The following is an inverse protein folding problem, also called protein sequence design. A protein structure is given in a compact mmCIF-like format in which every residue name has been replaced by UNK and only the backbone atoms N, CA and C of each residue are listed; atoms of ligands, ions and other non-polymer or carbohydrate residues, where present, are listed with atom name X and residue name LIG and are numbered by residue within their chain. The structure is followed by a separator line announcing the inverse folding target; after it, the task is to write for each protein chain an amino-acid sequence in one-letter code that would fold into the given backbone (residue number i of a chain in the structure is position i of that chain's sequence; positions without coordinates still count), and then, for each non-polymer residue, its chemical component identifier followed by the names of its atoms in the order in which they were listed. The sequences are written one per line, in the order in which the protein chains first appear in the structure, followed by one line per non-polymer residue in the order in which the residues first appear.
data_IF_202938528574
#
_entry.id   IF_202938528574
#
_cell.length_a   1.000
_cell.length_b   1.000
_cell.length_c   1.000
_cell.angle_alpha   90.00
_cell.angle_beta   90.00
_cell.angle_gamma   90.00
#
_symmetry.space_group_name_H-M   'P 1'
#
loop_
_entity.id
_entity.type
_entity.pdbx_description
1 polymer ?
#
# COMPACT_ATOMS: atom_id res chain seq x y z
N UNK A 1 13.65 -17.79 35.72
CA UNK A 1 12.62 -19.19 35.72
C UNK A 1 14.08 -19.75 34.85
N UNK A 2 14.74 -20.27 35.70
CA UNK A 2 15.50 -21.38 35.53
C UNK A 2 15.34 -22.94 35.46
N UNK A 3 14.85 -23.38 34.17
CA UNK A 3 14.12 -25.00 34.54
C UNK A 3 15.03 -25.44 33.91
N UNK A 4 15.81 -26.94 34.12
CA UNK A 4 16.86 -27.14 33.43
C UNK A 4 16.36 -28.08 32.15
N UNK A 5 17.11 -28.12 31.48
CA UNK A 5 16.75 -29.05 30.14
C UNK A 5 17.69 -30.44 30.25
N UNK A 6 16.76 -31.76 30.93
CA UNK A 6 16.86 -32.87 31.26
C UNK A 6 17.43 -33.46 29.91
N UNK A 7 18.65 -33.53 29.64
CA UNK A 7 18.81 -34.12 28.40
C UNK A 7 18.55 -35.86 28.67
N UNK A 8 18.03 -36.45 27.65
CA UNK A 8 17.73 -37.65 28.10
C UNK A 8 18.00 -38.32 26.94
N UNK A 9 19.29 -38.96 26.63
CA UNK A 9 19.59 -39.83 26.23
C UNK A 9 19.03 -41.11 26.02
N UNK A 10 18.03 -41.16 25.25
CA UNK A 10 17.53 -42.79 24.74
C UNK A 10 18.58 -43.04 23.83
N UNK A 11 19.20 -44.58 25.08
CA UNK A 11 20.03 -45.19 24.24
C UNK A 11 20.04 -45.69 23.26
N UNK A 12 20.31 -46.13 21.79
CA UNK A 12 19.86 -46.52 20.90
C UNK A 12 19.83 -48.58 21.17
N UNK A 13 20.06 -48.83 21.77
CA UNK A 13 20.27 -50.44 22.37
C UNK A 13 19.54 -50.89 21.00
N UNK A 14 20.40 -50.96 19.88
CA UNK A 14 20.44 -52.11 19.02
C UNK A 14 20.84 -53.62 19.96
N UNK A 15 19.68 -54.36 19.92
CA UNK A 15 19.55 -55.62 20.46
C UNK A 15 19.92 -56.64 19.49
N UNK A 16 21.03 -56.82 19.13
CA UNK A 16 20.90 -57.83 18.41
C UNK A 16 20.01 -59.24 18.85
N UNK A 17 18.80 -59.31 18.40
CA UNK A 17 17.89 -60.68 19.18
C UNK A 17 18.74 -62.26 17.99
N UNK A 18 19.53 -62.41 18.45
CA UNK A 18 19.98 -64.12 18.05
C UNK A 18 18.78 -64.49 18.53
N UNK A 19 18.19 -64.66 17.18
CA UNK A 19 17.29 -65.73 16.70
C UNK A 19 17.39 -67.18 17.08
N UNK A 20 17.20 -67.70 17.89
CA UNK A 20 17.59 -68.86 18.44
C UNK A 20 17.08 -69.97 17.79
N UNK A 21 18.11 -71.47 17.39
CA UNK A 21 17.07 -72.05 15.97
C UNK A 21 15.95 -72.43 16.12
N UNK A 22 14.78 -72.47 15.06
CA UNK A 22 13.77 -73.36 14.23
C UNK A 22 13.56 -74.47 15.55
N UNK A 23 12.31 -73.91 15.73
CA UNK A 23 11.23 -74.62 16.59
C UNK A 23 11.47 -76.34 16.03
N UNK A 24 11.48 -77.54 16.93
CA UNK A 24 11.96 -78.61 16.71
C UNK A 24 11.23 -79.29 15.37
N UNK A 25 12.19 -79.40 14.46
CA UNK A 25 11.79 -80.42 13.16
C UNK A 25 11.39 -81.81 13.45
N UNK A 26 9.94 -81.68 13.95
CA UNK A 26 9.20 -83.39 14.34
C UNK A 26 8.85 -84.05 13.86
N UNK A 27 9.34 -84.44 12.55
CA UNK A 27 8.10 -85.49 11.84
C UNK A 27 8.24 -87.01 12.39
N UNK A 28 6.84 -86.84 12.79
CA UNK A 28 6.24 -87.86 13.60
C UNK A 28 6.06 -89.11 12.34
N UNK A 29 7.05 -89.46 12.21
CA UNK A 29 6.63 -91.00 11.05
C UNK A 29 7.42 -92.42 11.82
N UNK A 30 6.13 -93.18 11.90
CA UNK A 30 6.38 -94.66 12.78
C UNK A 30 7.10 -95.46 11.33
N UNK A 31 8.10 -95.53 11.55
CA UNK A 31 9.42 -96.45 10.53
C UNK A 31 8.97 -97.56 11.13
N UNK A 32 8.84 -98.26 12.09
CA UNK A 32 9.14 -99.56 12.67
C UNK A 32 6.95 -99.98 12.65
N UNK A 33 6.49 -99.40 12.53
CA UNK A 33 4.88 -99.54 12.52
C UNK A 33 4.63 -99.78 10.69
N UNK A 34 5.31 -98.85 10.24
CA UNK A 34 4.78 -99.26 8.29
C UNK A 34 5.79 -100.37 8.00
N UNK A 35 6.97 -100.87 8.60
CA UNK A 35 8.06 -101.84 7.77
C UNK A 35 6.80 -102.86 8.45
N UNK A 36 6.56 -102.93 9.57
CA UNK A 36 5.64 -104.60 10.02
C UNK A 36 4.04 -104.47 9.26
N UNK A 37 3.69 -103.95 9.10
CA UNK A 37 2.43 -103.55 7.71
C UNK A 37 2.75 -103.63 6.66
N UNK A 38 3.96 -103.59 6.04
CA UNK A 38 4.15 -104.28 4.44
C UNK A 38 4.85 -105.57 4.67
N UNK A 39 4.93 -106.42 5.65
CA UNK A 39 5.84 -107.67 5.95
C UNK A 39 4.20 -108.28 6.23
N UNK A 40 3.55 -107.48 7.03
CA UNK A 40 2.03 -108.67 6.91
C UNK A 40 1.62 -108.84 5.73
N UNK A 41 1.68 -107.43 4.73
CA UNK A 41 1.43 -107.69 3.70
C UNK A 41 1.67 -108.36 2.36
N UNK A 42 3.54 -109.60 2.84
CA UNK A 42 3.58 -110.17 1.74
C UNK A 42 5.05 -109.97 1.37
N UNK A 43 5.12 -108.72 1.87
CA UNK A 43 7.09 -107.84 2.00
C UNK A 43 8.19 -108.84 2.42
N UNK A 44 9.37 -108.79 1.84
CA UNK A 44 10.10 -109.83 2.60
C UNK A 44 10.65 -107.96 3.73
N UNK A 45 11.40 -108.37 4.57
CA UNK A 45 11.92 -107.20 5.77
C UNK A 45 12.80 -106.44 4.62
N UNK A 46 13.52 -106.70 4.15
CA UNK A 46 14.62 -105.92 3.10
C UNK A 46 13.77 -105.07 2.48
N UNK A 47 12.52 -105.31 1.42
CA UNK A 47 11.83 -104.60 0.57
C UNK A 47 10.95 -103.86 1.24
N UNK A 48 10.69 -104.01 2.51
CA UNK A 48 9.93 -103.26 3.52
C UNK A 48 10.71 -101.74 3.81
N UNK A 49 11.82 -101.90 4.48
CA UNK A 49 13.18 -101.43 4.75
C UNK A 49 13.14 -100.23 3.63
N UNK A 50 13.29 -101.04 2.63
CA UNK A 50 13.98 -99.87 1.23
C UNK A 50 12.66 -99.25 1.09
N UNK A 51 11.67 -99.32 1.08
CA UNK A 51 10.50 -98.56 0.78
C UNK A 51 10.20 -97.76 1.55
N UNK A 52 9.68 -98.18 3.40
CA UNK A 52 10.20 -96.88 4.08
C UNK A 52 11.09 -96.07 3.82
N UNK A 53 12.63 -96.59 4.03
CA UNK A 53 13.13 -95.52 3.66
C UNK A 53 13.66 -94.51 2.43
N UNK A 54 12.94 -95.16 1.63
CA UNK A 54 12.33 -94.20 -0.08
C UNK A 54 11.42 -92.58 0.37
N UNK A 55 10.29 -93.78 1.36
CA UNK A 55 9.10 -92.79 1.48
C UNK A 55 9.98 -91.40 2.67
N UNK A 56 10.80 -92.18 3.45
CA UNK A 56 11.54 -91.15 4.59
C UNK A 56 11.93 -90.06 3.66
N UNK A 57 12.70 -90.63 2.91
CA UNK A 57 13.66 -89.49 2.18
C UNK A 57 12.56 -88.41 1.30
N UNK A 58 11.43 -88.78 0.60
CA UNK A 58 10.50 -87.87 0.02
C UNK A 58 10.04 -87.01 0.96
N UNK A 59 9.72 -87.75 1.80
CA UNK A 59 9.00 -86.54 3.21
C UNK A 59 10.09 -85.47 3.98
N UNK A 60 10.96 -86.12 4.11
CA UNK A 60 12.43 -85.44 4.66
C UNK A 60 12.39 -83.83 3.55
N UNK A 61 12.76 -84.40 2.31
CA UNK A 61 12.96 -83.51 1.07
C UNK A 61 11.68 -82.58 0.93
N UNK A 62 10.55 -83.19 1.23
CA UNK A 62 8.92 -82.30 0.80
C UNK A 62 9.16 -81.78 2.32
N UNK A 63 8.93 -82.01 3.58
CA UNK A 63 9.14 -80.78 4.55
C UNK A 63 10.36 -79.72 4.27
N UNK A 64 11.54 -80.22 4.38
CA UNK A 64 12.97 -79.05 4.00
C UNK A 64 12.07 -77.76 2.81
N UNK A 65 11.28 -78.06 2.00
CA UNK A 65 10.61 -77.48 0.47
C UNK A 65 9.57 -76.85 1.26
N UNK A 66 8.52 -76.92 2.04
CA UNK A 66 7.72 -76.49 2.57
C UNK A 66 7.92 -75.88 3.70
N UNK A 67 9.18 -76.08 4.45
CA UNK A 67 9.16 -75.08 5.62
C UNK A 67 10.50 -73.55 4.98
N UNK A 68 10.56 -73.68 3.77
CA UNK A 68 11.46 -73.07 3.35
C UNK A 68 10.61 -71.48 2.48
N UNK A 69 9.51 -72.34 2.39
CA UNK A 69 8.30 -71.13 1.88
C UNK A 69 7.31 -70.82 2.71
N UNK A 70 7.17 -71.46 3.67
CA UNK A 70 6.36 -71.17 5.15
C UNK A 70 6.52 -70.02 6.00
N UNK A 71 6.35 -69.21 6.68
CA UNK A 71 6.09 -68.41 7.55
C UNK A 71 6.26 -68.89 9.04
N UNK A 72 7.01 -68.81 9.73
CA UNK A 72 6.93 -69.31 10.95
C UNK A 72 6.27 -68.72 11.77
N UNK A 73 5.14 -69.07 12.99
CA UNK A 73 4.45 -67.85 14.28
C UNK A 73 5.21 -66.54 14.52
N UNK A 74 6.80 -67.39 14.95
CA UNK A 74 7.34 -66.46 15.32
C UNK A 74 8.02 -65.60 14.47
N UNK A 75 8.27 -65.94 12.86
CA UNK A 75 8.68 -64.51 12.10
C UNK A 75 7.49 -63.99 11.97
N UNK A 76 6.41 -64.53 11.77
CA UNK A 76 4.79 -63.42 11.95
C UNK A 76 4.70 -62.66 13.10
N UNK A 77 4.99 -62.94 14.28
CA UNK A 77 4.92 -62.23 15.64
C UNK A 77 5.92 -61.08 15.49
N UNK A 78 6.89 -61.24 15.17
CA UNK A 78 8.03 -60.07 14.82
C UNK A 78 7.80 -58.90 13.84
N UNK A 79 7.26 -59.61 12.55
CA UNK A 79 6.86 -58.72 11.54
C UNK A 79 5.37 -57.52 12.00
N UNK A 80 4.47 -58.58 13.12
CA UNK A 80 3.76 -57.66 13.71
C UNK A 80 3.78 -56.70 14.79
N UNK A 81 4.87 -57.36 15.21
CA UNK A 81 5.49 -56.40 16.30
C UNK A 81 6.51 -54.84 15.19
N UNK A 82 7.37 -55.14 14.39
CA UNK A 82 7.74 -54.33 14.28
C UNK A 82 6.04 -52.84 13.12
N UNK A 83 5.01 -53.75 12.57
CA UNK A 83 4.21 -52.96 11.95
C UNK A 83 3.87 -51.95 13.68
N UNK A 84 3.43 -52.70 14.33
CA UNK A 84 2.29 -51.76 15.61
C UNK A 84 3.59 -50.69 16.16
N UNK A 85 4.99 -51.22 16.16
CA UNK A 85 5.85 -50.04 16.30
C UNK A 85 5.75 -48.75 15.05
N UNK A 86 5.68 -49.24 14.33
CA UNK A 86 5.89 -47.64 13.03
C UNK A 86 4.42 -47.32 13.14
N UNK A 87 3.47 -47.90 12.97
CA UNK A 87 2.00 -47.47 13.71
C UNK A 87 2.00 -46.43 14.83
N UNK A 88 2.31 -47.36 15.82
CA UNK A 88 2.79 -46.09 17.38
C UNK A 88 3.46 -44.79 16.93
N UNK A 89 4.95 -44.95 16.09
CA UNK A 89 5.81 -43.97 15.77
C UNK A 89 4.30 -42.91 15.15
N UNK A 90 4.06 -43.13 13.65
CA UNK A 90 2.73 -42.40 12.80
C UNK A 90 1.84 -41.55 13.88
N UNK A 91 1.37 -42.67 14.88
CA UNK A 91 0.32 -41.86 16.07
C UNK A 91 1.29 -40.63 16.39
N UNK A 92 2.18 -41.43 16.77
CA UNK A 92 2.51 -40.06 17.73
C UNK A 92 2.86 -38.73 17.09
N UNK A 93 3.49 -38.98 15.96
CA UNK A 93 3.73 -37.90 15.19
C UNK A 93 2.55 -37.15 14.86
N UNK A 94 1.27 -37.30 14.48
CA UNK A 94 -0.17 -37.21 13.89
C UNK A 94 -0.51 -36.44 15.40
N UNK A 95 -0.36 -36.94 16.68
CA UNK A 95 -0.86 -36.00 17.61
C UNK A 95 0.10 -35.04 17.83
N UNK A 96 1.55 -35.05 17.19
CA UNK A 96 2.56 -33.67 18.12
C UNK A 96 1.89 -32.86 16.67
N UNK A 97 1.79 -32.92 15.23
CA UNK A 97 0.52 -32.28 14.58
C UNK A 97 -0.38 -31.30 14.78
N UNK A 98 -1.19 -32.57 15.63
CA UNK A 98 -2.16 -31.73 15.98
C UNK A 98 -2.15 -30.60 16.66
N UNK A 99 -1.64 -31.31 18.12
CA UNK A 99 -1.60 -30.33 19.62
C UNK A 99 -0.80 -28.99 19.45
N UNK A 100 0.47 -28.93 18.66
CA UNK A 100 1.64 -28.32 19.02
C UNK A 100 1.30 -27.70 17.72
N UNK A 101 1.89 -27.97 16.39
CA UNK A 101 1.66 -27.12 15.52
C UNK A 101 0.23 -26.80 14.61
N UNK A 102 -0.70 -27.27 14.75
CA UNK A 102 -1.89 -26.46 14.67
C UNK A 102 -2.26 -25.61 15.52
N UNK A 103 -1.97 -25.92 16.96
CA UNK A 103 -2.21 -24.99 17.80
C UNK A 103 -1.47 -23.39 17.59
N UNK A 104 -0.11 -23.73 17.62
CA UNK A 104 0.54 -21.96 17.11
C UNK A 104 0.25 -21.44 15.87
N UNK A 105 -0.13 -22.51 14.66
CA UNK A 105 -0.44 -21.79 13.51
C UNK A 105 -2.29 -21.14 13.90
N UNK A 106 -2.60 -21.65 14.93
CA UNK A 106 -4.41 -21.14 15.00
C UNK A 106 -3.86 -19.77 15.65
N UNK A 107 -3.22 -19.71 16.80
CA UNK A 107 -2.84 -18.47 17.40
C UNK A 107 -1.99 -17.32 16.61
N UNK A 108 -1.45 -17.81 15.78
CA UNK A 108 -0.39 -16.79 14.57
C UNK A 108 -1.30 -16.45 13.76
N UNK A 109 -2.69 -17.08 13.60
CA UNK A 109 -3.48 -16.71 12.35
C UNK A 109 -4.68 -15.66 13.28
N UNK A 110 -4.71 -16.07 14.43
CA UNK A 110 -5.51 -15.20 15.71
C UNK A 110 -4.87 -13.77 15.67
N UNK A 111 -3.64 -13.68 15.80
CA UNK A 111 -2.71 -12.49 16.18
C UNK A 111 -2.50 -11.83 14.96
N UNK A 112 -2.43 -12.33 14.19
CA UNK A 112 -2.31 -11.91 12.08
C UNK A 112 -3.49 -10.89 12.36
N UNK A 113 -4.42 -11.71 12.00
CA UNK A 113 -6.29 -11.47 12.53
C UNK A 113 -5.98 -9.96 13.17
N UNK A 114 -6.12 -9.85 14.38
CA UNK A 114 -6.07 -9.04 15.30
C UNK A 114 -4.78 -7.86 14.79
N UNK A 115 -3.84 -7.80 14.86
CA UNK A 115 -3.28 -6.80 13.92
C UNK A 115 -3.31 -6.22 12.71
N UNK A 116 -4.41 -7.02 11.73
CA UNK A 116 -4.58 -6.42 10.78
C UNK A 116 -5.76 -5.44 10.83
N UNK A 117 -6.94 -5.75 11.93
CA UNK A 117 -7.72 -5.17 11.88
C UNK A 117 -7.52 -3.75 13.00
N UNK A 118 -6.31 -4.01 13.72
CA UNK A 118 -5.92 -2.49 14.17
C UNK A 118 -5.39 -1.50 12.98
N UNK A 119 -4.37 -2.42 12.28
CA UNK A 119 -3.75 -1.45 11.51
C UNK A 119 -4.86 -0.29 10.17
N UNK A 120 -6.33 -1.37 9.85
CA UNK A 120 -7.28 -0.89 9.08
C UNK A 120 -7.97 0.19 10.24
N UNK A 121 -8.18 0.05 11.23
CA UNK A 121 -8.64 0.82 12.05
C UNK A 121 -8.08 2.08 12.30
N UNK A 122 -6.59 1.95 12.32
CA UNK A 122 -5.63 3.07 12.26
C UNK A 122 -5.75 3.83 10.73
N UNK A 123 -5.53 3.21 9.71
CA UNK A 123 -5.08 3.86 8.71
C UNK A 123 -6.60 4.76 8.09
N UNK A 124 -8.13 3.97 8.67
CA UNK A 124 -9.16 5.19 8.54
C UNK A 124 -9.40 5.56 9.44
N UNK A 125 -9.03 5.99 10.64
CA UNK A 125 -8.71 6.96 11.73
C UNK A 125 -7.79 8.08 10.82
N UNK A 126 -6.67 7.80 10.63
CA UNK A 126 -5.86 8.54 10.37
C UNK A 126 -6.25 9.71 8.97
N UNK A 127 -6.80 8.38 7.88
CA UNK A 127 -7.27 9.30 6.71
C UNK A 127 -8.60 9.88 6.77
N UNK A 128 -9.26 9.61 7.67
CA UNK A 128 -10.07 10.82 7.90
C UNK A 128 -10.09 11.92 9.02
N UNK A 129 -8.80 12.19 9.66
CA UNK A 129 -8.09 13.25 10.25
C UNK A 129 -7.32 13.94 8.95
N UNK A 130 -7.33 13.11 8.06
CA UNK A 130 -5.89 13.92 7.16
C UNK A 130 -7.49 14.95 6.55
N UNK A 131 -8.28 13.79 6.23
CA UNK A 131 -9.54 14.71 5.08
C UNK A 131 -10.50 15.84 5.85
N UNK A 132 -10.09 15.87 7.34
CA UNK A 132 -11.12 16.81 8.43
C UNK A 132 -9.69 17.98 8.48
N UNK A 133 -8.75 17.91 8.66
CA UNK A 133 -7.87 18.93 8.71
C UNK A 133 -7.40 19.53 7.35
N UNK A 134 -7.85 18.47 6.44
CA UNK A 134 -7.66 19.30 4.40
C UNK A 134 -8.29 19.83 4.04
N UNK A 135 -9.82 19.82 4.67
CA UNK A 135 -10.65 20.35 4.50
C UNK A 135 -10.89 21.85 5.66
N UNK A 136 -10.71 22.03 6.40
CA UNK A 136 -10.42 23.21 7.41
C UNK A 136 -9.40 23.85 6.86
N UNK A 137 -8.02 23.22 6.56
CA UNK A 137 -7.57 24.05 6.08
C UNK A 137 -7.49 25.51 4.57
N UNK A 138 -8.38 23.90 3.82
CA UNK A 138 -9.08 24.61 2.93
C UNK A 138 -9.77 25.65 3.06
N UNK A 139 -11.08 25.85 3.59
CA UNK A 139 -11.77 26.25 4.06
C UNK A 139 -11.37 27.64 4.86
N UNK A 140 -10.12 27.92 5.69
CA UNK A 140 -9.38 28.86 6.31
C UNK A 140 -8.85 29.61 5.30
N UNK A 141 -7.98 29.33 4.06
CA UNK A 141 -7.56 29.44 3.43
C UNK A 141 -8.66 30.10 2.13
N UNK A 142 -9.16 29.57 1.55
CA UNK A 142 -10.50 30.44 1.06
C UNK A 142 -11.18 31.04 1.91
N UNK A 143 -11.59 31.27 2.94
CA UNK A 143 -11.92 32.68 3.74
C UNK A 143 -11.05 33.75 3.45
N UNK A 144 -9.69 33.69 4.00
CA UNK A 144 -8.38 34.31 3.40
C UNK A 144 -8.44 35.03 2.17
N UNK A 145 -8.28 34.32 1.53
CA UNK A 145 -8.41 34.51 -0.09
C UNK A 145 -9.52 35.76 -0.29
N UNK A 146 -10.94 35.28 -0.01
CA UNK A 146 -12.09 36.00 0.08
C UNK A 146 -11.93 37.14 0.99
N UNK A 147 -11.67 37.51 1.64
CA UNK A 147 -11.14 38.78 2.76
C UNK A 147 -9.99 39.41 1.78
N UNK A 148 -9.26 39.31 1.23
CA UNK A 148 -7.94 39.91 0.45
C UNK A 148 -8.83 40.43 -0.25
N UNK A 149 -9.55 39.88 -1.28
CA UNK A 149 -10.35 39.77 -2.46
C UNK A 149 -11.24 41.24 -2.22
N UNK A 150 -11.97 41.46 -0.94
CA UNK A 150 -13.20 42.26 -0.41
C UNK A 150 -12.29 43.60 -0.16
N UNK A 151 -10.95 43.54 0.24
CA UNK A 151 -9.65 44.53 0.57
C UNK A 151 -9.58 45.43 -0.65
N UNK A 152 -8.71 44.44 -1.57
CA UNK A 152 -8.56 44.73 -2.57
C UNK A 152 -9.80 45.40 -3.37
N UNK A 153 -10.70 45.45 -3.68
CA UNK A 153 -12.28 45.81 -4.31
C UNK A 153 -12.48 46.97 -3.71
N UNK A 154 -12.41 47.05 -2.54
CA UNK A 154 -12.42 48.17 -1.56
C UNK A 154 -11.58 49.34 -1.84
N UNK A 155 -10.36 48.99 -1.91
CA UNK A 155 -8.70 49.73 -2.48
C UNK A 155 -8.91 50.23 -3.81
N UNK A 156 -9.46 49.76 -4.46
CA UNK A 156 -10.08 49.69 -6.29
C UNK A 156 -11.24 50.83 -6.08
N UNK A 157 -12.13 50.69 -5.25
CA UNK A 157 -13.52 51.92 -5.41
C UNK A 157 -13.51 52.72 -5.14
N UNK A 158 -12.11 52.60 -3.85
CA UNK A 158 -11.68 54.07 -3.18
C UNK A 158 -10.75 54.61 -4.23
N UNK A 159 -9.42 54.40 -4.46
CA UNK A 159 -9.10 54.64 -5.50
C UNK A 159 -9.81 55.84 -6.68
N UNK A 160 -10.91 54.89 -7.51
CA UNK A 160 -11.68 54.95 -8.34
C UNK A 160 -12.22 56.59 -7.96
N UNK A 161 -13.04 56.28 -6.72
CA UNK A 161 -13.78 57.87 -6.14
C UNK A 161 -12.67 59.25 -6.38
N UNK A 162 -11.17 58.68 -5.55
CA UNK A 162 -10.61 59.81 -5.32
C UNK A 162 -9.68 60.22 -7.03
N UNK A 163 -10.00 59.47 -7.79
CA UNK A 163 -9.50 59.85 -9.58
C UNK A 163 -10.80 60.71 -9.73
N UNK A 164 -12.18 60.53 -9.48
CA UNK A 164 -13.00 60.83 -9.69
C UNK A 164 -13.25 62.61 -9.37
N UNK A 165 -12.77 62.53 -8.17
CA UNK A 165 -12.45 63.82 -7.04
C UNK A 165 -11.49 64.64 -7.88
N UNK A 166 -10.01 64.12 -7.90
CA UNK A 166 -9.33 65.20 -8.80
C UNK A 166 -9.41 65.37 -10.16
N UNK A 167 -10.36 64.73 -10.71
CA UNK A 167 -10.68 64.98 -12.12
C UNK A 167 -11.84 66.38 -12.16
N UNK A 168 -12.63 66.04 -11.01
CA UNK A 168 -13.57 67.15 -10.78
C UNK A 168 -13.07 68.55 -10.68
N UNK A 169 -11.99 68.07 -9.60
CA UNK A 169 -10.84 69.37 -8.91
C UNK A 169 -10.21 70.05 -10.60
N UNK A 170 -9.74 69.20 -11.34
CA UNK A 170 -8.70 69.52 -12.31
C UNK A 170 -9.65 70.32 -13.67
N UNK A 171 -11.01 70.24 -14.01
CA UNK A 171 -12.09 70.20 -14.81
C UNK A 171 -12.96 71.69 -14.38
N UNK A 172 -12.75 71.73 -13.16
CA UNK A 172 -13.35 73.18 -12.00
C UNK A 172 -11.81 74.32 -12.14
N UNK A 173 -10.60 74.25 -12.33
CA UNK A 173 -9.39 74.67 -12.30
C UNK A 173 -9.40 75.21 -13.74
N UNK A 174 -9.28 73.79 -14.87
CA UNK A 174 -9.16 74.04 -16.11
C UNK A 174 -10.46 75.25 -16.87
N UNK A 175 -11.71 75.25 -16.07
CA UNK A 175 -13.13 76.35 -16.18
C UNK A 175 -12.89 77.39 -15.76
N UNK A 176 -12.11 77.30 -15.16
CA UNK A 176 -11.49 79.24 -14.49
C UNK A 176 -10.16 79.54 -15.01
N UNK A 177 -9.28 78.97 -15.55
CA UNK A 177 -8.18 78.99 -16.19
C UNK A 177 -8.96 79.64 -17.46
N UNK A 178 -9.86 78.77 -18.26
CA UNK A 178 -10.41 79.34 -19.67
C UNK A 178 -11.18 80.53 -19.58
N UNK A 179 -12.35 80.84 -17.92
CA UNK A 179 -12.53 81.93 -18.31
C UNK A 179 -11.61 83.14 -17.75
N UNK A 180 -10.71 82.96 -17.48
CA UNK A 180 -10.13 84.21 -17.00
C UNK A 180 -9.35 84.75 -18.21
N UNK A 181 -8.73 83.14 -19.16
CA UNK A 181 -8.32 83.78 -20.86
C UNK A 181 -9.22 84.64 -21.39
N UNK A 182 -10.20 84.41 -21.12
CA UNK A 182 -11.66 85.00 -22.45
C UNK A 182 -11.74 86.24 -21.32
N UNK A 183 -11.77 86.83 -19.61
CA UNK A 183 -12.26 88.17 -20.05
C UNK A 183 -10.69 89.26 -20.33
N UNK A 184 -9.52 88.57 -19.75
CA UNK A 184 -8.13 89.12 -20.67
C UNK A 184 -8.42 89.26 -22.30
N UNK A 185 -8.92 88.25 -22.93
CA UNK A 185 -8.90 88.51 -24.63
C UNK A 185 -9.93 89.52 -24.68
N UNK A 186 -11.19 89.41 -24.20
CA UNK A 186 -11.98 90.50 -24.20
C UNK A 186 -11.36 91.70 -24.09
N UNK A 187 -10.58 92.27 -23.00
CA UNK A 187 -10.36 93.08 -22.20
C UNK A 187 -8.98 94.05 -23.17
N UNK A 188 -8.44 93.08 -23.39
CA UNK A 188 -6.75 93.30 -24.51
C UNK A 188 -8.19 93.66 -25.78
N UNK A 189 -9.37 93.21 -26.27
CA UNK A 189 -9.81 93.59 -27.22
C UNK A 189 -10.17 95.04 -27.31
N UNK A 190 -10.86 95.28 -26.27
CA UNK A 190 -11.44 96.38 -25.84
C UNK A 190 -10.83 97.30 -25.65
N UNK A 191 -9.54 97.21 -25.49
CA UNK A 191 -8.10 98.43 -25.15
C UNK A 191 -7.37 98.59 -26.57
N UNK A 192 -7.17 97.51 -27.32
CA UNK A 192 -7.25 97.32 -29.06
C UNK A 192 -8.22 98.75 -29.36
N UNK A 193 -9.38 98.14 -29.50
CA UNK A 193 -10.63 99.11 -30.25
C UNK A 193 -10.23 100.54 -29.51
N UNK A 194 -9.85 100.98 -28.25
CA UNK A 194 -10.14 102.39 -27.43
C UNK A 194 -8.75 102.82 -28.40
N UNK A 195 -8.00 102.20 -28.26
CA UNK A 195 -6.22 102.89 -28.87
C UNK A 195 -6.13 102.63 -30.03
N UNK A 196 -7.34 101.96 -30.76
CA UNK A 196 -7.63 102.96 -32.32
C UNK A 196 -8.23 103.77 -32.69
N UNK A 197 -9.41 104.09 -31.74
CA UNK A 197 -9.95 105.39 -31.86
C UNK A 197 -9.36 106.51 -31.42
N UNK A 198 -8.31 106.28 -30.44
CA UNK A 198 -7.71 107.26 -29.83
C UNK A 198 -6.32 107.91 -30.89
N UNK A 199 -6.14 106.83 -32.15
CA UNK A 199 -5.17 107.25 -32.98
C UNK A 199 -5.89 107.40 -34.34
N UNK A 200 -7.09 107.73 -34.30
CA UNK A 200 -7.70 108.39 -35.07
C UNK A 200 -8.37 109.53 -35.14
N UNK A 201 -8.77 109.41 -33.56
CA UNK A 201 -8.70 111.09 -33.05
C UNK A 201 -7.29 111.97 -32.81
N UNK A 202 -6.10 111.65 -32.73
CA UNK A 202 -5.39 112.50 -32.82
C UNK A 202 -4.60 112.46 -34.35
N UNK A 203 -4.70 111.91 -35.13
CA UNK A 203 -4.97 112.16 -36.95
C UNK A 203 -5.43 112.96 -36.61
N UNK A 204 -6.89 112.73 -36.45
CA UNK A 204 -8.10 113.99 -37.17
C UNK A 204 -7.45 115.51 -36.29
N UNK A 205 -6.97 115.67 -35.39
CA UNK A 205 -6.80 116.82 -34.28
C UNK A 205 -5.57 117.00 -35.35
N UNK A 206 -4.27 116.02 -35.61
CA UNK A 206 -3.15 116.68 -35.84
C UNK A 206 -3.69 117.47 -37.63
N UNK A 207 -3.96 116.89 -38.49
CA UNK A 207 -4.86 117.11 -39.83
C UNK A 207 -5.71 118.50 -39.31
N UNK A 208 -6.35 118.75 -38.74
CA UNK A 208 -7.46 120.17 -38.30
C UNK A 208 -6.15 121.24 -37.78
N UNK A 209 -5.25 120.91 -36.58
CA UNK A 209 -4.47 121.80 -36.27
C UNK A 209 -3.63 122.18 -37.64
N UNK A 210 -2.65 121.19 -38.45
CA UNK A 210 -2.21 121.38 -39.51
C UNK A 210 -2.67 122.16 -40.54
N UNK A 211 -4.29 121.92 -40.86
CA UNK A 211 -4.87 122.93 -41.63
C UNK A 211 -5.11 124.05 -41.12
N UNK A 212 -5.19 124.36 -39.90
CA UNK A 212 -5.63 126.14 -38.82
C UNK A 212 -4.49 126.85 -38.95
N UNK A 213 -3.02 126.23 -39.05
CA UNK A 213 -1.80 126.55 -39.07
C UNK A 213 -1.93 127.30 -40.49
N UNK A 214 -2.00 126.37 -41.83
CA UNK A 214 -2.23 126.51 -42.73
C UNK A 214 -2.48 127.75 -43.21
N UNK A 215 -4.14 127.74 -42.77
CA UNK A 215 -5.13 128.77 -42.95
C UNK A 215 -4.87 130.11 -42.24
N UNK A 216 -4.03 129.85 -40.84
CA UNK A 216 -3.59 131.08 -40.50
C UNK A 216 -2.49 131.68 -41.27
N UNK A 217 -1.80 130.94 -42.03
CA UNK A 217 -0.43 131.74 -42.80
C UNK A 217 -0.84 132.21 -43.93
N UNK A 218 -1.99 131.71 -44.83
CA UNK A 218 -2.66 132.13 -45.68
C UNK A 218 -3.72 133.12 -45.44
N UNK A 219 -4.21 133.61 -44.07
CA UNK A 219 -4.78 134.73 -43.93
C UNK A 219 -3.33 135.90 -43.82
N UNK A 220 -2.28 135.43 -43.17
CA UNK A 220 -1.08 136.69 -42.99
C UNK A 220 -0.61 136.78 -44.14
N UNK A 221 -0.67 136.19 -45.26
CA UNK A 221 -0.27 136.22 -46.72
C UNK A 221 -0.97 137.43 -47.54
N UNK A 222 -2.61 137.63 -47.25
CA UNK A 222 -3.45 138.27 -47.90
C UNK A 222 -3.26 139.91 -47.22
#
# INVERSE_FOLDING_TARGET
IRRQAKSSHSHNSRSSCRCSPLGSRTLYFDTHAFVCLLEENGFTTQQSEIIVSAIMNIMKNNMDMIHKDMVTKMQQEIAVQQIMSHIGGVKKDMIILEKSEFSALRSENEKIKLELQQLKKQVTDETSKVRTDSKLDFNLEKSRVKELYSLNDRKVLKMRTEIVELHAQQDRALTQTYRKIDTEVAGLKTMLESHKLDNIKYLAGSVFTCLTVALGFYRLWI
#
